data_IF_195058017770
#
_entry.id   IF_195058017770
#
_cell.length_a   1.000
_cell.length_b   1.000
_cell.length_c   1.000
_cell.angle_alpha   90.00
_cell.angle_beta   90.00
_cell.angle_gamma   90.00
#
_symmetry.space_group_name_H-M   'P 1'
#
loop_
_entity.id
_entity.type
_entity.pdbx_description
1 polymer ?
#
# COMPACT_ATOMS: atom_id res chain seq x y z
N UNK A 1 -31.92 12.11 1.97
CA UNK A 1 -30.20 12.38 1.43
C UNK A 1 -29.87 11.21 1.27
N UNK A 2 -29.99 9.99 0.30
CA UNK A 2 -29.09 9.33 0.22
C UNK A 2 -28.28 8.93 -0.79
N UNK A 3 -26.91 9.30 -0.80
CA UNK A 3 -26.19 9.03 -2.29
C UNK A 3 -24.67 8.81 -1.28
N UNK A 4 -23.76 7.83 -1.40
CA UNK A 4 -23.31 7.35 -2.29
C UNK A 4 -23.18 6.19 -2.31
N UNK A 5 -23.24 5.24 -3.18
CA UNK A 5 -22.03 4.20 -3.34
C UNK A 5 -21.23 4.67 -3.41
N UNK A 6 -20.27 4.01 -3.50
CA UNK A 6 -18.62 3.90 -4.02
C UNK A 6 -18.30 2.59 -3.82
N UNK A 7 -17.99 1.74 -4.79
CA UNK A 7 -18.01 0.62 -4.88
C UNK A 7 -16.69 0.51 -5.21
N UNK A 8 -16.46 -0.40 -4.08
CA UNK A 8 -15.41 -1.23 -3.16
C UNK A 8 -15.04 -2.20 -3.95
N UNK A 9 -14.51 -2.08 -5.28
CA UNK A 9 -13.88 -3.32 -6.62
C UNK A 9 -12.53 -4.01 -5.76
N UNK A 10 -13.01 -5.09 -5.30
CA UNK A 10 -11.99 -6.27 -4.80
C UNK A 10 -11.69 -7.00 -5.75
N UNK A 11 -10.84 -6.40 -6.65
CA UNK A 11 -9.99 -7.41 -7.37
C UNK A 11 -9.21 -7.87 -7.05
N UNK A 12 -9.90 -9.31 -6.92
CA UNK A 12 -8.74 -10.53 -6.60
C UNK A 12 -7.76 -10.26 -8.27
N UNK A 13 -6.91 -10.29 -7.51
CA UNK A 13 -5.49 -11.06 -8.59
C UNK A 13 -4.45 -11.13 -8.21
N UNK A 14 -3.68 -12.15 -7.98
CA UNK A 14 -2.50 -13.03 -8.91
C UNK A 14 -1.49 -13.00 -7.76
N UNK A 15 -1.47 -13.89 -6.85
CA UNK A 15 -0.09 -14.67 -6.72
C UNK A 15 0.93 -14.41 -7.62
N UNK A 16 2.16 -14.08 -6.68
CA UNK A 16 3.63 -14.23 -6.41
C UNK A 16 4.19 -13.68 -5.82
N UNK A 17 5.28 -14.14 -5.08
CA UNK A 17 7.22 -13.81 -5.13
C UNK A 17 7.11 -11.63 -4.29
N UNK A 18 6.96 -11.69 -3.90
CA UNK A 18 7.49 -10.56 -3.23
C UNK A 18 8.22 -10.78 -1.83
N UNK A 19 9.18 -11.53 -2.35
CA UNK A 19 9.98 -12.42 -0.73
C UNK A 19 10.98 -11.55 0.05
N UNK A 20 11.42 -10.38 -1.00
CA UNK A 20 12.77 -9.35 -1.05
C UNK A 20 12.11 -8.14 -0.50
N UNK A 21 11.55 -7.89 0.50
CA UNK A 21 11.60 -6.24 1.09
C UNK A 21 11.35 -6.17 2.39
N UNK A 22 10.98 -7.67 2.97
CA UNK A 22 10.19 -7.93 3.83
C UNK A 22 10.55 -6.89 5.31
N UNK A 23 11.77 -6.98 5.75
CA UNK A 23 12.38 -6.49 7.27
C UNK A 23 12.10 -4.48 6.99
N UNK A 24 11.56 -4.10 6.23
CA UNK A 24 11.07 -2.37 5.97
C UNK A 24 9.82 -2.40 6.22
N UNK A 25 9.17 -3.40 4.90
CA UNK A 25 7.52 -3.34 5.38
C UNK A 25 6.95 -3.51 5.95
N UNK A 26 7.59 -5.02 6.43
CA UNK A 26 6.69 -5.62 7.87
C UNK A 26 6.95 -4.65 9.20
N UNK A 27 7.93 -3.81 9.45
CA UNK A 27 8.21 -2.26 10.43
C UNK A 27 7.27 -1.78 10.08
N UNK A 28 6.65 -0.97 9.04
CA UNK A 28 6.00 -0.51 8.60
C UNK A 28 4.53 -0.21 8.72
N UNK A 29 4.22 -1.02 8.30
CA UNK A 29 2.71 -2.46 8.30
C UNK A 29 2.38 -2.73 9.71
N UNK A 30 2.12 -1.60 10.92
CA UNK A 30 1.62 -2.11 12.23
C UNK A 30 0.36 -2.69 12.25
N UNK A 31 -0.48 -2.54 11.52
CA UNK A 31 -1.69 -2.89 11.74
C UNK A 31 -2.01 -4.40 10.81
N UNK A 32 -0.53 -5.04 9.91
CA UNK A 32 -0.80 -5.87 9.64
C UNK A 32 -1.35 -6.44 8.38
N UNK A 33 -1.72 -4.64 7.78
CA UNK A 33 -3.29 -5.53 6.57
C UNK A 33 -2.04 -5.85 5.66
N UNK A 34 -1.62 -6.07 5.06
CA UNK A 34 -0.15 -6.05 4.34
C UNK A 34 0.07 -5.30 3.13
N UNK A 35 -0.66 -3.66 3.52
CA UNK A 35 -0.17 -2.69 2.83
C UNK A 35 -0.10 -1.47 3.72
N UNK A 36 1.12 -0.58 3.32
CA UNK A 36 0.91 0.76 3.69
C UNK A 36 0.26 1.45 3.65
N UNK A 37 -0.49 2.36 4.50
CA UNK A 37 -1.40 2.90 4.72
C UNK A 37 -0.16 4.32 4.44
N UNK A 38 -0.96 5.56 3.77
CA UNK A 38 -0.56 6.78 4.08
C UNK A 38 -0.22 7.07 5.38
N UNK A 39 -0.66 6.84 6.79
CA UNK A 39 -0.26 7.20 7.87
C UNK A 39 0.58 6.75 8.36
N UNK A 40 0.96 4.99 7.63
CA UNK A 40 2.04 4.52 8.05
C UNK A 40 3.47 4.73 7.55
N UNK A 41 2.92 5.55 6.04
CA UNK A 41 4.01 6.17 4.92
C UNK A 41 4.19 7.13 5.60
N UNK A 42 3.40 8.10 6.68
CA UNK A 42 3.98 9.02 7.01
C UNK A 42 5.16 9.01 8.39
N UNK A 43 5.61 7.94 8.60
CA UNK A 43 6.19 8.01 10.19
C UNK A 43 7.93 7.87 9.07
N UNK A 44 7.49 7.69 7.82
CA UNK A 44 8.81 7.83 7.26
C UNK A 44 8.48 8.75 6.06
N UNK A 45 9.43 10.34 5.99
CA UNK A 45 9.43 11.12 5.11
C UNK A 45 9.43 11.34 3.91
N UNK A 46 10.64 10.24 3.67
CA UNK A 46 11.09 9.69 2.48
C UNK A 46 10.41 8.76 1.62
N UNK A 47 9.55 7.93 2.32
CA UNK A 47 8.99 7.15 1.37
C UNK A 47 7.34 7.67 1.62
N UNK A 48 6.58 8.61 2.18
CA UNK A 48 5.80 9.60 2.07
C UNK A 48 5.74 10.33 0.98
N UNK A 49 7.66 10.95 0.34
CA UNK A 49 7.00 11.98 -0.78
C UNK A 49 7.27 10.73 -2.29
N UNK A 50 7.58 9.76 -2.14
CA UNK A 50 7.56 8.63 -3.23
C UNK A 50 5.83 7.59 -3.47
N UNK A 51 5.45 8.10 -2.18
CA UNK A 51 4.26 7.16 -1.80
C UNK A 51 3.12 7.56 -3.06
N UNK A 52 2.92 8.53 -3.68
CA UNK A 52 2.18 8.74 -4.92
C UNK A 52 2.08 8.56 -5.80
N UNK A 53 4.14 8.51 -6.16
CA UNK A 53 4.81 7.68 -7.40
C UNK A 53 5.04 6.32 -7.42
N UNK A 54 4.81 5.38 -6.01
CA UNK A 54 4.93 4.19 -5.70
C UNK A 54 3.51 3.59 -5.52
N UNK A 55 2.66 4.21 -5.61
CA UNK A 55 0.46 4.43 -5.86
C UNK A 55 0.42 4.12 -7.02
N UNK A 56 0.77 2.85 -8.04
CA UNK A 56 0.76 3.01 -9.50
C UNK A 56 -0.20 2.66 -9.67
N UNK A 57 -1.37 1.55 -8.68
CA UNK A 57 -2.35 1.49 -8.56
C UNK A 57 -3.95 2.46 -8.35
N UNK A 58 -3.15 3.47 -7.69
CA UNK A 58 -4.05 4.49 -7.57
C UNK A 58 -5.14 4.03 -6.53
N UNK A 59 -4.77 3.12 -5.54
CA UNK A 59 -5.43 2.44 -3.95
C UNK A 59 -5.27 3.62 -3.21
N UNK A 60 -4.82 4.07 -3.40
CA UNK A 60 -4.15 5.53 -2.04
C UNK A 60 -3.27 4.60 -0.49
N UNK A 61 -2.64 3.42 -0.89
CA UNK A 61 -2.01 2.43 -0.31
C UNK A 61 -1.25 1.90 -0.62
N UNK A 62 0.07 1.70 -0.18
CA UNK A 62 1.04 0.40 -0.76
C UNK A 62 0.75 -0.36 -0.79
N UNK A 63 1.00 -1.19 -1.96
CA UNK A 63 1.04 -2.94 -1.35
C UNK A 63 2.62 -3.11 -1.48
N UNK A 64 2.95 -4.39 -0.96
CA UNK A 64 3.95 -5.59 -0.75
C UNK A 64 4.82 -4.85 -2.07
N UNK A 65 4.11 -5.55 -3.26
CA UNK A 65 5.12 -5.04 -4.62
C UNK A 65 5.32 -3.94 -4.92
N UNK A 66 4.32 -2.91 -4.75
CA UNK A 66 4.51 -1.29 -4.79
C UNK A 66 5.92 -0.98 -4.30
N UNK A 67 5.58 -1.36 -2.67
CA UNK A 67 7.17 -0.83 -1.92
C UNK A 67 8.47 -1.88 -2.37
N UNK A 68 7.86 -3.04 -2.95
CA UNK A 68 9.15 -3.80 -3.70
C UNK A 68 9.64 -2.73 -4.59
N UNK A 69 9.18 -1.89 -5.56
CA UNK A 69 9.71 -1.08 -6.36
C UNK A 69 10.53 -0.01 -5.65
N UNK A 70 10.35 0.53 -4.73
CA UNK A 70 10.59 1.82 -3.72
C UNK A 70 11.91 1.36 -3.46
#
# INVERSE_FOLDING_TARGET
>A
MKHLNKALALIVLASSSAAFAASDFDSLDIDGSGTISPSEAAVDTDLMAEFIELDTDGSGELSKEEFANY
#
